data_IF_853031877351
#
_entry.id   IF_853031877351
#
_cell.length_a   1.000
_cell.length_b   1.000
_cell.length_c   1.000
_cell.angle_alpha   90.00
_cell.angle_beta   90.00
_cell.angle_gamma   90.00
#
_symmetry.space_group_name_H-M   'P 1'
#
loop_
_entity.id
_entity.type
_entity.pdbx_description
1 polymer ?
#
# COMPACT_ATOMS: atom_id res chain seq x y z
N UNK A 1 -10.57 2.85 -14.99
CA UNK A 1 -9.94 1.76 -14.03
C UNK A 1 -10.63 1.33 -13.21
N UNK A 2 -11.67 -0.30 -13.15
CA UNK A 2 -12.14 -1.00 -12.25
C UNK A 2 -10.85 -1.45 -11.34
N UNK A 3 -11.45 -2.00 -9.97
CA UNK A 3 -10.16 -2.13 -9.18
C UNK A 3 -10.77 -3.69 -8.23
N UNK A 4 -9.62 -4.24 -7.89
CA UNK A 4 -9.79 -5.59 -7.63
C UNK A 4 -9.03 -5.24 -6.20
N UNK A 5 -9.30 -5.96 -5.27
CA UNK A 5 -8.92 -6.71 -3.75
C UNK A 5 -8.91 -7.75 -3.17
N UNK A 6 -7.93 -8.48 -2.56
CA UNK A 6 -8.19 -10.21 -2.25
C UNK A 6 -7.99 -10.22 -1.12
N UNK A 7 -7.97 -11.13 -0.08
CA UNK A 7 -8.05 -11.80 0.96
C UNK A 7 -7.39 -12.59 0.82
N UNK A 8 -7.60 -13.82 1.74
CA UNK A 8 -7.27 -15.00 1.56
C UNK A 8 -8.17 -16.13 1.15
N UNK A 9 -9.40 -15.43 1.13
CA UNK A 9 -10.52 -16.82 0.73
C UNK A 9 -11.18 -15.56 -0.24
N UNK A 10 -11.08 -14.18 -0.60
CA UNK A 10 -12.32 -13.64 -1.71
C UNK A 10 -11.53 -13.07 -2.09
N UNK A 11 -11.70 -12.77 -3.51
CA UNK A 11 -11.30 -11.91 -4.01
C UNK A 11 -12.34 -10.73 -4.68
N UNK A 12 -12.69 -9.15 -4.74
CA UNK A 12 -13.63 -8.24 -4.60
C UNK A 12 -12.96 -7.47 -5.37
N UNK A 13 -14.05 -7.18 -6.45
CA UNK A 13 -14.05 -6.39 -7.61
C UNK A 13 -15.23 -5.05 -7.52
N UNK A 14 -14.66 -3.58 -8.15
CA UNK A 14 -15.73 -2.93 -7.98
C UNK A 14 -15.56 -2.38 -9.55
N UNK A 15 -16.90 -2.01 -10.37
CA UNK A 15 -17.17 -1.56 -11.44
C UNK A 15 -17.34 -0.17 -11.87
N UNK A 16 -17.04 0.64 -12.44
CA UNK A 16 -17.72 1.63 -12.82
C UNK A 16 -19.22 1.71 -12.56
N UNK A 17 -20.13 1.17 -13.34
CA UNK A 17 -21.37 0.77 -13.42
C UNK A 17 -22.03 0.93 -12.00
N UNK A 18 -21.04 0.83 -10.98
CA UNK A 18 -21.91 0.32 -9.43
C UNK A 18 -21.81 -0.78 -8.79
N UNK A 19 -21.84 -1.80 -9.61
CA UNK A 19 -21.25 -3.22 -9.46
C UNK A 19 -19.96 -3.35 -8.26
N UNK A 20 -20.33 -3.98 -7.30
CA UNK A 20 -19.39 -4.89 -6.16
C UNK A 20 -19.90 -6.20 -6.26
N UNK A 21 -18.65 -7.23 -6.89
CA UNK A 21 -18.47 -8.16 -6.48
C UNK A 21 -17.76 -9.16 -5.86
N UNK A 22 -18.10 -10.06 -4.72
CA UNK A 22 -17.37 -11.33 -4.55
C UNK A 22 -16.89 -12.70 -5.27
N UNK A 23 -15.50 -12.90 -4.80
CA UNK A 23 -15.52 -14.09 -6.02
C UNK A 23 -14.86 -14.78 -5.14
N UNK A 24 -14.97 -16.33 -4.67
CA UNK A 24 -14.12 -16.92 -4.18
C UNK A 24 -12.82 -17.73 -4.60
N UNK A 25 -11.47 -17.05 -4.02
CA UNK A 25 -10.17 -17.07 -4.19
C UNK A 25 -9.93 -18.38 -5.31
N UNK A 26 -10.33 -19.31 -4.67
CA UNK A 26 -9.88 -21.26 -4.83
C UNK A 26 -10.39 -21.18 -5.99
N UNK A 27 -11.79 -20.88 -5.99
CA UNK A 27 -12.43 -21.93 -7.14
C UNK A 27 -13.10 -20.78 -8.49
N UNK A 28 -12.49 -19.87 -8.09
CA UNK A 28 -13.09 -18.56 -8.73
C UNK A 28 -14.60 -18.22 -9.15
N UNK A 29 -15.50 -18.63 -8.23
CA UNK A 29 -17.13 -18.87 -8.23
C UNK A 29 -17.55 -17.56 -7.34
N UNK A 30 -18.22 -17.12 -7.87
CA UNK A 30 -19.45 -15.65 -7.44
C UNK A 30 -19.70 -16.07 -5.82
N UNK A 31 -19.61 -15.47 -5.01
CA UNK A 31 -20.14 -15.58 -4.02
C UNK A 31 -21.19 -14.84 -3.87
N UNK A 32 -21.27 -13.42 -4.51
CA UNK A 32 -21.84 -12.74 -4.17
C UNK A 32 -22.26 -11.22 -5.14
N UNK A 33 -23.23 -10.79 -4.89
CA UNK A 33 -23.06 -9.54 -6.16
C UNK A 33 -24.13 -8.34 -5.34
N UNK A 34 -23.52 -7.21 -5.28
CA UNK A 34 -24.20 -5.96 -4.87
C UNK A 34 -23.90 -5.03 -6.22
N UNK A 35 -25.59 -4.46 -6.37
CA UNK A 35 -25.37 -3.18 -7.47
C UNK A 35 -26.00 -1.86 -6.56
N UNK A 36 -24.61 -1.14 -6.15
CA UNK A 36 -24.91 0.04 -5.49
C UNK A 36 -25.63 1.28 -6.08
N UNK A 37 -26.72 1.69 -5.74
CA UNK A 37 -27.58 2.47 -6.59
C UNK A 37 -27.15 4.14 -6.34
N UNK A 38 -27.19 4.67 -7.41
CA UNK A 38 -26.17 6.02 -8.11
C UNK A 38 -24.59 5.87 -7.85
N UNK A 39 -24.34 4.74 -8.34
CA UNK A 39 -22.82 4.66 -7.81
C UNK A 39 -21.79 4.81 -8.61
N UNK A 40 -22.70 5.37 -10.49
CA UNK A 40 -21.68 5.37 -11.57
C UNK A 40 -20.57 5.99 -11.52
N UNK A 41 -19.36 5.93 -11.89
CA UNK A 41 -18.27 6.45 -11.66
C UNK A 41 -17.47 5.64 -10.50
N UNK A 42 -18.06 5.43 -9.29
CA UNK A 42 -17.31 4.74 -8.27
C UNK A 42 -16.42 3.46 -8.94
N UNK A 43 -15.15 3.08 -8.59
CA UNK A 43 -14.20 1.92 -8.95
C UNK A 43 -13.59 1.29 -8.24
N UNK A 44 -13.62 1.90 -7.06
CA UNK A 44 -12.36 1.91 -6.20
C UNK A 44 -13.19 0.49 -4.90
N UNK A 45 -12.49 -0.39 -4.20
CA UNK A 45 -12.27 -1.05 -3.21
C UNK A 45 -11.43 -1.43 -2.43
N UNK A 46 -11.68 -1.71 -1.24
CA UNK A 46 -10.39 -1.93 -0.23
C UNK A 46 -11.09 -3.26 0.52
N UNK A 47 -10.19 -4.58 0.57
CA UNK A 47 -11.04 -5.65 1.35
C UNK A 47 -9.99 -5.75 3.07
N UNK A 48 -10.56 -5.03 3.77
CA UNK A 48 -10.10 -4.81 5.36
C UNK A 48 -11.14 -5.67 6.55
N UNK A 49 -9.95 -5.87 7.25
CA UNK A 49 -11.08 -6.70 8.89
C UNK A 49 -12.45 -7.88 8.55
N UNK A 50 -12.77 -8.33 7.32
CA UNK A 50 -13.88 -8.99 7.04
C UNK A 50 -14.65 -8.60 5.98
N UNK A 51 -14.50 -6.43 5.44
CA UNK A 51 -15.49 -6.39 4.69
C UNK A 51 -15.11 -5.55 3.92
N UNK A 52 -15.56 -5.56 2.92
CA UNK A 52 -15.21 -4.58 1.38
C UNK A 52 -15.82 -3.68 1.69
N UNK A 53 -15.03 -2.31 1.71
CA UNK A 53 -15.12 -0.72 1.68
C UNK A 53 -15.01 -0.60 0.25
N UNK A 54 -15.94 0.97 -0.06
CA UNK A 54 -16.10 1.35 -1.38
C UNK A 54 -17.18 2.50 -0.98
N UNK A 55 -16.38 3.45 -1.94
CA UNK A 55 -17.22 4.55 -2.16
C UNK A 55 -18.50 4.66 -2.56
N UNK A 56 -19.06 5.61 -2.42
CA UNK A 56 -20.55 6.46 -2.91
C UNK A 56 -20.38 8.02 -2.36
N UNK A 57 -21.88 8.16 -3.27
CA UNK A 57 -22.15 9.70 -2.87
C UNK A 57 -21.99 10.24 -1.62
N UNK A 58 -21.14 11.34 -0.96
CA UNK A 58 -20.98 11.84 0.31
C UNK A 58 -20.53 10.69 0.91
N UNK A 59 -20.22 9.31 1.22
CA UNK A 59 -20.34 8.48 2.16
C UNK A 59 -19.13 7.52 1.66
N UNK A 60 -18.77 6.20 2.94
CA UNK A 60 -17.97 4.96 2.61
C UNK A 60 -18.93 3.77 2.87
N UNK A 61 -18.83 3.15 2.09
CA UNK A 61 -19.98 2.09 2.53
C UNK A 61 -19.20 0.26 2.92
N UNK A 62 -19.86 -0.11 3.83
CA UNK A 62 -19.00 -1.88 4.12
C UNK A 62 -20.15 -2.60 3.77
N UNK A 63 -19.57 -3.90 2.96
CA UNK A 63 -20.37 -4.88 2.46
C UNK A 63 -19.32 -6.16 3.52
N UNK A 64 -20.68 -7.27 4.10
CA UNK A 64 -19.91 -8.64 4.70
C UNK A 64 -18.78 -9.03 3.49
N UNK A 65 -17.65 -9.31 3.70
CA UNK A 65 -17.01 -10.22 2.47
C UNK A 65 -17.49 -11.24 2.08
N UNK A 66 -18.06 -11.85 3.03
CA UNK A 66 -18.63 -13.42 3.53
C UNK A 66 -19.99 -13.68 2.50
N UNK A 67 -20.81 -12.81 2.44
CA UNK A 67 -21.88 -12.76 1.62
C UNK A 67 -22.55 -11.38 0.64
N UNK A 68 -21.81 -10.45 0.88
CA UNK A 68 -21.68 -9.11 0.35
C UNK A 68 -22.66 -8.03 1.38
N UNK A 69 -23.58 -8.22 2.40
CA UNK A 69 -24.26 -7.86 3.30
C UNK A 69 -24.39 -6.64 3.62
N UNK A 70 -25.00 -5.41 3.53
CA UNK A 70 -24.38 -4.52 3.83
C UNK A 70 -24.34 -4.31 5.20
N UNK A 71 -23.27 -3.64 5.37
CA UNK A 71 -22.78 -3.33 7.34
C UNK A 71 -22.99 -2.08 7.24
N UNK A 72 -22.27 -1.56 6.69
CA UNK A 72 -22.80 -0.05 7.35
C UNK A 72 -22.78 1.11 6.49
N UNK A 73 -23.15 2.14 6.65
CA UNK A 73 -22.24 3.63 5.65
C UNK A 73 -22.19 4.97 6.43
N UNK A 74 -20.65 4.78 6.30
CA UNK A 74 -20.38 5.75 6.98
C UNK A 74 -19.95 7.55 6.43
N UNK A 75 -20.88 8.69 6.42
CA UNK A 75 -20.91 10.01 5.94
C UNK A 75 -19.42 10.59 6.05
N UNK A 76 -19.19 11.32 4.38
CA UNK A 76 -18.32 11.75 4.45
C UNK A 76 -18.39 13.45 5.12
N UNK A 77 -17.49 14.29 5.39
CA UNK A 77 -17.95 15.76 5.86
C UNK A 77 -18.68 16.78 3.99
N UNK A 78 -19.34 17.33 4.38
CA UNK A 78 -19.88 18.23 3.12
C UNK A 78 -19.12 18.91 2.29
N UNK A 79 -17.94 19.35 2.70
CA UNK A 79 -16.49 19.44 2.07
C UNK A 79 -16.28 18.12 1.17
N UNK A 80 -16.72 16.95 1.32
CA UNK A 80 -16.64 15.89 0.61
C UNK A 80 -17.79 14.89 -0.26
N UNK A 81 -18.41 15.52 -0.70
CA UNK A 81 -19.31 15.49 -1.57
C UNK A 81 -19.28 14.13 -2.21
N UNK A 82 -18.13 13.75 -2.98
CA UNK A 82 -17.70 12.84 -3.92
C UNK A 82 -15.94 12.19 -3.36
N UNK A 83 -15.57 11.52 -2.64
CA UNK A 83 -14.50 11.08 -2.02
C UNK A 83 -14.04 9.76 -3.26
N UNK A 84 -12.61 9.44 -3.92
CA UNK A 84 -12.23 8.50 -4.00
C UNK A 84 -11.53 7.59 -2.64
N UNK A 85 -11.88 6.32 -2.54
CA UNK A 85 -10.91 5.48 -1.78
C UNK A 85 -10.00 5.05 -1.99
N UNK A 86 -8.69 5.82 -1.52
CA UNK A 86 -7.26 5.56 -2.17
C UNK A 86 -6.52 4.37 -1.18
N UNK A 87 -6.66 4.47 -0.22
CA UNK A 87 -6.55 2.83 1.21
C UNK A 87 -7.10 2.96 1.95
N UNK A 88 -7.30 1.87 3.32
CA UNK A 88 -7.79 1.01 3.61
C UNK A 88 -7.14 0.21 4.96
N UNK A 89 -6.74 0.58 6.15
CA UNK A 89 -6.89 0.17 7.17
C UNK A 89 -7.75 -0.82 8.31
N UNK A 90 -7.26 -2.46 8.61
CA UNK A 90 -8.17 -2.28 9.70
C UNK A 90 -7.19 -2.56 10.58
N UNK A 91 -7.43 -2.16 12.11
CA UNK A 91 -6.53 -1.73 12.96
C UNK A 91 -7.50 -2.33 14.43
N UNK A 92 -6.78 -2.53 15.46
CA UNK A 92 -7.11 -3.42 17.09
C UNK A 92 -8.39 -2.34 17.25
N UNK A 93 -8.90 -2.85 18.09
CA UNK A 93 -10.33 -1.79 19.22
C UNK A 93 -11.48 -1.44 18.06
N UNK A 94 -11.71 -2.51 16.54
CA UNK A 94 -12.87 -1.92 15.77
C UNK A 94 -12.55 -0.67 14.73
N UNK A 95 -11.30 -0.54 14.78
CA UNK A 95 -10.92 1.01 14.24
C UNK A 95 -10.79 0.19 12.45
N UNK A 96 -11.42 1.13 11.79
CA UNK A 96 -10.94 1.23 9.89
C UNK A 96 -10.30 2.67 10.22
N UNK A 97 -9.39 2.93 9.08
CA UNK A 97 -8.69 3.69 8.95
C UNK A 97 -9.32 4.07 7.26
N UNK A 98 -9.68 5.14 6.88
CA UNK A 98 -9.78 4.95 5.57
C UNK A 98 -9.41 6.42 5.02
N UNK A 99 -8.72 6.36 3.74
CA UNK A 99 -8.15 7.52 2.97
C UNK A 99 -8.84 7.80 2.08
N UNK A 100 -9.34 8.83 1.93
CA UNK A 100 -10.38 9.47 0.27
C UNK A 100 -9.83 10.49 -0.24
N UNK A 101 -9.31 11.01 -1.13
CA UNK A 101 -9.32 12.00 -2.03
C UNK A 101 -10.51 12.85 -2.79
N UNK A 102 -10.72 13.74 -2.19
CA UNK A 102 -12.22 14.25 -2.13
C UNK A 102 -12.26 15.48 -3.41
N UNK A 103 -13.74 15.95 -3.99
CA UNK A 103 -13.66 16.71 -5.07
C UNK A 103 -12.77 16.04 -5.87
N UNK A 104 -12.43 15.00 -6.61
CA UNK A 104 -12.02 14.50 -8.00
C UNK A 104 -12.42 14.57 -9.00
N UNK A 105 -13.99 14.54 -9.02
CA UNK A 105 -15.03 14.54 -10.11
C UNK A 105 -14.76 16.61 -10.57
N UNK A 106 -14.64 17.01 -9.60
CA UNK A 106 -14.63 18.66 -9.89
C UNK A 106 -13.97 19.79 -9.82
N UNK A 107 -13.52 19.72 -11.34
CA UNK A 107 -12.23 20.72 -11.28
C UNK A 107 -12.26 22.06 -10.67
N UNK A 108 -13.57 22.50 -10.31
CA UNK A 108 -13.63 23.92 -9.93
C UNK A 108 -13.32 23.76 -8.01
N UNK A 109 -13.59 22.73 -7.52
CA UNK A 109 -13.11 22.66 -6.39
C UNK A 109 -11.99 21.97 -6.29
N UNK A 110 -11.04 22.88 -4.94
CA UNK A 110 -9.63 22.21 -4.98
C UNK A 110 -9.67 20.79 -4.22
N UNK A 111 -9.00 20.03 -5.00
CA UNK A 111 -8.42 18.67 -4.56
C UNK A 111 -7.82 18.71 -3.31
N UNK A 112 -8.41 17.77 -1.85
CA UNK A 112 -7.86 17.21 -0.87
C UNK A 112 -7.67 15.44 -0.35
N UNK A 113 -6.98 15.23 0.49
CA UNK A 113 -6.79 14.36 0.86
C UNK A 113 -7.57 14.20 2.65
N UNK A 114 -8.37 13.50 2.78
CA UNK A 114 -9.43 13.04 4.11
C UNK A 114 -9.26 11.90 4.77
N UNK A 115 -8.76 11.59 5.41
CA UNK A 115 -8.43 10.27 6.72
C UNK A 115 -9.53 10.04 7.50
N UNK A 116 -10.07 9.18 7.56
CA UNK A 116 -10.99 8.96 8.42
C UNK A 116 -10.75 7.96 9.49
N UNK A 117 -11.21 7.90 10.91
CA UNK A 117 -11.09 7.01 12.09
C UNK A 117 -12.99 6.55 11.62
N UNK A 118 -12.77 5.00 11.52
CA UNK A 118 -14.64 4.81 11.25
C UNK A 118 -14.60 3.31 12.66
N UNK A 119 -15.36 3.28 13.69
CA UNK A 119 -15.52 2.58 13.75
C UNK A 119 -16.27 0.97 13.37
N UNK A 120 -15.60 0.46 12.86
CA UNK A 120 -15.78 -0.87 12.09
C UNK A 120 -17.14 -1.97 12.09
N UNK A 121 -17.75 -1.89 13.00
CA UNK A 121 -19.13 -2.77 13.47
C UNK A 121 -20.08 -1.63 13.22
N UNK A 122 -19.90 -0.49 12.99
CA UNK A 122 -21.30 0.42 13.30
C UNK A 122 -21.19 1.78 12.06
N UNK A 123 -19.96 2.21 11.54
CA UNK A 123 -19.71 3.07 10.72
C UNK A 123 -19.45 4.57 10.98
N UNK A 124 -19.55 4.56 12.26
CA UNK A 124 -19.91 5.67 13.19
C UNK A 124 -18.49 6.41 13.08
N UNK A 125 -18.30 7.90 12.08
CA UNK A 125 -16.99 8.50 12.10
C UNK A 125 -16.45 8.95 13.40
N UNK A 126 -15.75 8.31 14.15
CA UNK A 126 -14.78 8.87 15.46
C UNK A 126 -13.94 10.21 15.44
N UNK A 127 -13.43 10.17 14.32
CA UNK A 127 -12.37 11.83 14.06
C UNK A 127 -11.85 11.45 12.58
N UNK A 128 -11.30 12.74 11.57
CA UNK A 128 -11.10 13.22 10.63
C UNK A 128 -9.83 14.20 11.09
N UNK A 129 -9.27 13.88 9.82
CA UNK A 129 -8.58 14.68 9.86
C UNK A 129 -8.77 15.13 7.78
N UNK A 130 -8.82 16.27 7.52
CA UNK A 130 -8.35 17.82 6.16
C UNK A 130 -6.96 17.76 6.68
N UNK A 131 -6.40 17.84 4.42
CA UNK A 131 -4.78 17.28 4.56
C UNK A 131 -4.43 16.14 5.21
N UNK A 132 -4.87 15.20 4.56
CA UNK A 132 -4.47 13.87 4.91
C UNK A 132 -2.83 13.27 4.02
N UNK A 133 -2.10 12.66 4.30
CA UNK A 133 -0.80 12.28 3.89
C UNK A 133 -1.28 11.24 2.49
N UNK A 134 -1.16 11.48 1.56
CA UNK A 134 -1.33 10.83 0.51
C UNK A 134 -0.34 9.30 0.38
N UNK A 135 0.35 9.00 0.75
CA UNK A 135 0.86 8.02 0.47
C UNK A 135 0.85 7.53 2.32
N UNK A 136 0.14 6.25 2.82
CA UNK A 136 0.34 5.80 4.00
C UNK A 136 0.76 3.99 3.73
N UNK A 137 1.83 4.07 4.43
CA UNK A 137 1.98 2.44 4.45
C UNK A 137 1.86 2.16 6.25
N UNK A 138 1.50 0.68 6.72
CA UNK A 138 0.80 0.20 7.51
C UNK A 138 2.57 0.06 8.25
N UNK A 139 2.70 0.57 9.53
CA UNK A 139 3.93 0.15 10.50
C UNK A 139 3.75 -0.87 11.12
N UNK A 140 2.69 -0.93 11.57
CA UNK A 140 2.19 -1.75 12.90
C UNK A 140 0.88 -1.90 13.22
N UNK A 141 0.45 -2.63 14.64
CA UNK A 141 -1.08 -2.48 15.24
C UNK A 141 -1.26 -0.86 15.17
N UNK A 142 -0.68 -0.44 15.44
CA UNK A 142 -1.43 1.26 15.91
C UNK A 142 -0.49 2.52 14.84
N UNK A 143 0.07 2.21 13.97
CA UNK A 143 1.14 2.98 13.54
C UNK A 143 0.86 2.98 12.02
N UNK A 144 0.98 4.32 11.25
CA UNK A 144 1.07 4.27 9.75
C UNK A 144 2.63 4.47 9.88
N UNK A 145 3.20 4.57 8.34
CA UNK A 145 4.23 5.96 8.16
C UNK A 145 3.93 6.22 7.14
N UNK A 146 4.25 7.68 7.32
CA UNK A 146 3.44 8.79 6.33
C UNK A 146 4.99 9.67 5.99
N UNK A 147 4.59 10.54 5.05
CA UNK A 147 5.55 11.29 4.45
C UNK A 147 5.89 12.55 5.52
N UNK A 148 6.91 13.11 5.97
CA UNK A 148 6.90 14.34 6.70
C UNK A 148 7.01 15.47 5.70
N UNK A 149 5.97 16.10 4.98
CA UNK A 149 5.67 17.51 5.04
C UNK A 149 6.48 18.64 4.69
N UNK A 150 7.19 18.64 6.12
CA UNK A 150 8.10 20.00 6.39
C UNK A 150 9.32 19.35 6.09
N UNK A 151 9.84 18.23 6.32
CA UNK A 151 11.31 17.87 6.65
C UNK A 151 11.09 17.09 4.99
N UNK A 152 11.00 17.12 3.71
CA UNK A 152 11.06 16.08 2.40
C UNK A 152 12.52 15.76 2.52
N UNK A 153 12.88 14.40 2.56
CA UNK A 153 11.94 13.46 2.10
C UNK A 153 12.11 12.27 3.62
N UNK A 154 12.13 13.16 4.89
CA UNK A 154 11.82 12.34 6.12
C UNK A 154 10.57 11.66 6.30
N UNK A 155 10.52 10.87 7.22
CA UNK A 155 8.96 9.97 7.09
C UNK A 155 8.74 10.51 8.46
N UNK A 156 7.17 10.32 9.20
CA UNK A 156 6.79 10.62 10.19
C UNK A 156 6.04 8.81 10.59
N UNK A 157 5.96 8.70 11.87
CA UNK A 157 4.74 8.16 12.70
C UNK A 157 3.55 8.85 12.68
N UNK A 158 2.49 7.72 12.47
CA UNK A 158 1.28 8.38 12.31
C UNK A 158 0.55 7.40 13.89
N UNK A 159 0.57 7.65 14.64
CA UNK A 159 -0.08 7.05 15.69
C UNK A 159 -1.30 6.92 16.20
N UNK A 160 -2.19 6.00 15.86
CA UNK A 160 -3.65 6.08 15.69
C UNK A 160 -4.36 4.97 16.17
N UNK A 161 -5.62 5.62 16.92
CA UNK A 161 -6.49 4.95 17.83
C UNK A 161 -7.55 5.24 17.85
N UNK A 162 -8.68 5.12 18.66
CA UNK A 162 -10.29 5.67 18.13
C UNK A 162 -10.58 6.69 18.72
N UNK A 163 -9.13 7.97 19.68
CA UNK A 163 -9.74 9.14 19.52
C UNK A 163 -8.71 10.15 18.51
N UNK A 164 -7.77 9.29 18.09
CA UNK A 164 -7.39 10.07 17.02
C UNK A 164 -6.12 9.58 16.35
N UNK A 165 -5.32 10.54 14.95
CA UNK A 165 -4.28 10.48 14.70
C UNK A 165 -3.48 11.63 15.20
N UNK A 166 -2.35 10.69 15.57
CA UNK A 166 -1.09 11.72 15.66
C UNK A 166 0.42 11.48 15.65
N UNK A 167 0.81 12.70 14.75
CA UNK A 167 2.25 12.37 13.87
C UNK A 167 3.48 12.35 14.99
N UNK A 168 4.41 11.51 15.22
CA UNK A 168 5.56 11.46 15.84
C UNK A 168 7.05 11.65 14.48
N UNK A 169 7.78 12.47 15.06
CA UNK A 169 8.69 12.45 13.92
C UNK A 169 10.01 11.20 14.79
N UNK A 170 10.14 10.89 13.78
CA UNK A 170 11.69 9.57 13.71
C UNK A 170 12.84 10.36 14.05
N UNK A 171 13.22 10.69 14.99
CA UNK A 171 14.79 11.62 15.12
C UNK A 171 15.28 10.85 14.53
N UNK A 172 15.79 9.61 14.09
CA UNK A 172 17.24 9.10 13.12
C UNK A 172 16.75 8.63 12.13
N UNK A 173 15.97 8.85 11.25
CA UNK A 173 15.81 8.33 10.09
C UNK A 173 15.95 8.94 9.23
N UNK A 174 16.83 9.05 7.81
CA UNK A 174 17.42 9.78 7.13
C UNK A 174 16.49 8.97 5.73
N UNK A 175 15.24 8.27 6.36
CA UNK A 175 14.68 7.43 5.73
C UNK A 175 14.15 8.09 4.27
N UNK A 176 14.73 8.16 3.07
CA UNK A 176 14.32 8.96 1.90
C UNK A 176 13.49 7.83 1.18
N UNK A 177 12.13 7.53 1.02
CA UNK A 177 11.10 6.49 0.39
C UNK A 177 11.08 5.13 0.77
N UNK A 178 10.30 5.44 1.98
CA UNK A 178 9.63 4.03 3.06
C UNK A 178 8.83 3.21 1.80
N UNK A 179 9.10 2.22 1.76
CA UNK A 179 8.69 1.23 0.43
C UNK A 179 8.10 -0.24 1.47
N UNK A 180 8.58 0.00 2.82
CA UNK A 180 7.79 -1.47 3.35
C UNK A 180 7.79 -1.08 5.02
N UNK A 181 6.46 -1.58 5.70
CA UNK A 181 6.76 -1.14 6.96
C UNK A 181 6.25 -2.48 7.77
N UNK A 182 6.44 -3.01 8.88
CA UNK A 182 5.80 -3.95 9.41
C UNK A 182 7.18 -5.09 10.50
N UNK A 183 6.33 -5.68 11.08
CA UNK A 183 6.74 -6.25 12.24
C UNK A 183 8.03 -5.48 13.35
N UNK A 184 8.06 -3.97 13.37
CA UNK A 184 8.99 -3.03 13.93
C UNK A 184 10.28 -2.44 13.40
N UNK A 185 9.66 -2.95 12.04
CA UNK A 185 10.72 -2.11 11.24
C UNK A 185 10.14 -1.38 10.32
N UNK A 186 10.89 -0.58 9.54
CA UNK A 186 10.52 0.40 8.49
C UNK A 186 11.62 -0.28 6.92
N UNK A 187 11.54 -0.54 5.78
CA UNK A 187 12.50 -0.71 4.60
C UNK A 187 12.46 0.24 4.35
N UNK A 188 13.63 0.54 3.72
CA UNK A 188 14.12 1.73 2.51
C UNK A 188 15.21 0.81 1.55
N UNK A 189 14.75 0.97 0.52
CA UNK A 189 15.14 -0.42 -1.04
C UNK A 189 15.60 1.30 -1.74
N UNK A 190 15.96 2.17 -1.76
CA UNK A 190 16.95 3.30 -2.44
C UNK A 190 18.15 3.66 -2.21
N UNK A 191 19.07 3.72 -3.01
CA UNK A 191 20.33 4.37 -2.51
C UNK A 191 20.06 6.01 -2.84
N UNK A 192 20.04 6.80 -1.71
CA UNK A 192 19.77 8.31 -1.97
C UNK A 192 20.88 9.14 -2.58
N UNK A 193 21.83 8.58 -2.57
CA UNK A 193 23.26 9.18 -3.39
C UNK A 193 23.40 8.69 -4.51
N UNK A 194 22.81 7.83 -5.16
CA UNK A 194 22.50 7.54 -6.44
C UNK A 194 22.24 8.04 -7.66
N UNK A 195 23.00 9.39 -8.15
CA UNK A 195 22.66 9.92 -9.11
C UNK A 195 23.10 9.70 -10.35
N UNK A 196 23.87 8.82 -11.02
CA UNK A 196 24.18 7.72 -11.68
C UNK A 196 23.76 6.37 -12.55
N UNK A 197 23.74 6.69 -13.83
CA UNK A 197 23.21 5.62 -14.57
C UNK A 197 24.44 4.71 -14.79
N UNK A 198 25.35 4.58 -13.74
CA UNK A 198 26.31 3.32 -14.30
C UNK A 198 26.87 2.77 -12.36
N UNK A 199 26.59 3.41 -11.73
CA UNK A 199 26.82 2.61 -10.05
C UNK A 199 25.51 2.30 -9.01
N UNK A 200 24.87 1.12 -9.21
CA UNK A 200 23.73 0.79 -8.78
C UNK A 200 23.97 -0.14 -7.74
N UNK A 201 24.55 0.31 -6.86
CA UNK A 201 24.68 -0.48 -5.65
C UNK A 201 23.64 -0.17 -4.50
N UNK A 202 22.75 -0.99 -4.86
CA UNK A 202 21.84 -0.50 -3.91
C UNK A 202 21.54 -1.28 -2.57
N UNK A 203 21.02 -0.48 -1.53
CA UNK A 203 21.39 -0.57 -0.67
C UNK A 203 19.55 -0.90 0.17
N UNK A 204 19.30 -1.97 0.70
CA UNK A 204 18.12 -2.16 1.99
C UNK A 204 18.58 -2.17 3.19
N UNK A 205 17.87 -0.61 4.00
CA UNK A 205 17.96 -0.53 5.10
C UNK A 205 16.79 -0.86 5.99
N UNK A 206 17.12 -1.37 7.10
CA UNK A 206 16.05 -1.53 8.04
C UNK A 206 16.03 -0.39 9.43
N UNK A 207 15.28 0.21 9.66
CA UNK A 207 15.42 1.26 10.92
C UNK A 207 14.13 0.63 11.49
N UNK A 208 14.42 0.99 12.80
CA UNK A 208 13.00 0.59 13.75
C UNK A 208 12.26 1.70 14.11
N UNK A 209 10.73 1.36 14.07
CA UNK A 209 9.86 1.99 13.94
C UNK A 209 9.44 2.84 15.70
N UNK A 210 10.14 2.07 16.42
CA UNK A 210 10.31 2.81 18.10
C UNK A 210 11.03 4.75 17.51
N UNK A 211 12.08 4.19 17.60
CA UNK A 211 13.36 5.02 17.78
C UNK A 211 13.79 5.37 16.21
N UNK A 212 13.82 4.94 15.42
CA UNK A 212 14.47 5.29 14.12
C UNK A 212 15.74 4.96 13.82
N UNK A 213 16.29 4.09 14.33
CA UNK A 213 17.51 3.66 14.50
C UNK A 213 17.83 2.77 13.25
N UNK A 214 18.98 2.75 12.88
CA UNK A 214 19.07 1.70 11.55
C UNK A 214 19.23 0.22 12.69
N UNK A 215 18.97 -1.01 11.83
CA UNK A 215 18.82 -2.13 12.84
C UNK A 215 19.95 -2.58 12.38
N UNK A 216 19.51 -2.95 10.51
CA UNK A 216 19.92 -3.23 9.75
C UNK A 216 20.61 -2.92 8.28
N UNK A 217 21.57 -3.34 7.50
CA UNK A 217 21.63 -2.94 6.28
C UNK A 217 22.34 -3.98 5.58
N UNK A 218 22.02 -4.45 4.25
CA UNK A 218 22.46 -5.27 3.11
C UNK A 218 22.63 -4.11 1.95
N UNK A 219 24.01 -4.84 1.36
CA UNK A 219 24.38 -4.19 -0.03
C UNK A 219 23.89 -5.23 -0.78
N UNK A 220 23.23 -4.90 -2.28
CA UNK A 220 23.51 -5.74 -3.40
C UNK A 220 24.80 -5.73 -3.92
N UNK A 221 24.83 -7.45 -4.45
CA UNK A 221 26.45 -7.69 -5.02
C UNK A 221 26.24 -6.42 -6.19
N UNK A 222 27.70 -6.18 -6.63
CA UNK A 222 28.17 -5.61 -7.69
C UNK A 222 27.20 -5.98 -8.62
N UNK A 223 26.40 -4.80 -9.54
CA UNK A 223 25.50 -5.30 -10.99
C UNK A 223 24.03 -5.45 -10.39
N UNK A 224 23.78 -5.70 -9.35
CA UNK A 224 22.42 -6.10 -8.76
C UNK A 224 21.90 -5.09 -8.24
N UNK A 225 20.62 -5.05 -8.22
CA UNK A 225 19.57 -4.17 -6.90
C UNK A 225 18.56 -5.58 -6.51
N UNK A 226 18.02 -4.46 -5.22
CA UNK A 226 17.23 -4.83 -4.30
C UNK A 226 15.52 -4.54 -5.32
N UNK A 227 14.82 -5.29 -5.53
CA UNK A 227 13.11 -4.65 -6.12
C UNK A 227 12.59 -4.33 -4.82
N UNK A 228 11.19 -3.66 -4.57
CA UNK A 228 10.17 -3.51 -3.43
C UNK A 228 10.08 -5.05 -2.83
N UNK A 229 10.77 -4.71 -1.30
CA UNK A 229 10.10 -5.60 -0.48
C UNK A 229 8.60 -5.92 -0.16
N UNK A 230 8.44 -7.13 -0.02
CA UNK A 230 7.12 -6.80 1.50
C UNK A 230 7.54 -7.39 3.02
N UNK A 231 7.04 -7.07 3.44
CA UNK A 231 6.71 -7.67 4.88
C UNK A 231 6.00 -8.55 5.79
N UNK A 232 6.07 -9.77 5.95
CA UNK A 232 4.73 -10.62 6.67
C UNK A 232 5.49 -11.87 7.72
N UNK A 233 5.31 -11.46 8.75
CA UNK A 233 5.12 -13.19 9.07
C UNK A 233 6.59 -13.34 9.76
N UNK A 234 6.72 -11.69 10.63
CA UNK A 234 8.62 -11.69 10.61
C UNK A 234 9.62 -11.95 9.44
N UNK A 235 9.51 -12.05 8.66
CA UNK A 235 10.30 -12.00 6.94
C UNK A 235 10.39 -10.92 6.50
N UNK A 236 11.14 -10.63 5.43
CA UNK A 236 11.34 -9.99 4.41
C UNK A 236 11.10 -10.79 3.40
N UNK A 237 10.74 -10.32 2.54
CA UNK A 237 10.64 -10.96 1.17
C UNK A 237 11.52 -10.19 -0.04
N UNK A 238 12.53 -10.30 -0.97
CA UNK A 238 12.84 -8.80 -1.81
C UNK A 238 13.50 -10.00 -2.73
N UNK A 239 13.15 -9.47 -4.06
CA UNK A 239 13.78 -9.74 -5.14
C UNK A 239 15.01 -9.05 -5.41
N UNK A 240 16.32 -10.33 -5.70
CA UNK A 240 17.63 -9.51 -6.34
C UNK A 240 17.28 -9.97 -7.14
N UNK A 241 17.73 -8.31 -8.16
CA UNK A 241 18.21 -9.10 -9.91
C UNK A 241 19.34 -8.17 -10.33
N UNK A 242 19.97 -8.28 -11.39
CA UNK A 242 20.24 -7.63 -12.21
C UNK A 242 20.37 -6.29 -12.48
N UNK A 243 20.82 -4.97 -12.60
CA UNK A 243 20.75 -3.89 -12.77
C UNK A 243 19.94 -3.43 -14.27
N UNK A 244 18.86 -3.43 -14.57
CA UNK A 244 18.45 -3.25 -15.85
C UNK A 244 18.72 -2.04 -16.67
N UNK A 245 19.55 -2.12 -17.74
CA UNK A 245 19.90 -0.91 -18.61
C UNK A 245 18.70 -0.92 -19.95
N UNK A 246 18.98 -0.24 -20.91
CA UNK A 246 17.77 -0.04 -21.82
C UNK A 246 18.66 -1.62 -22.96
N UNK A 247 20.04 -0.98 -22.85
CA UNK A 247 20.80 -2.48 -23.69
C UNK A 247 20.59 -3.70 -23.28
N UNK A 248 19.97 -4.09 -21.99
CA UNK A 248 19.15 -5.22 -21.63
C UNK A 248 17.60 -5.41 -21.98
N UNK A 249 17.44 -5.39 -22.94
CA UNK A 249 16.09 -5.26 -23.27
C UNK A 249 15.95 -6.67 -24.01
N UNK A 250 15.24 -7.30 -24.21
CA UNK A 250 14.86 -8.79 -25.05
C UNK A 250 15.87 -9.76 -24.58
N UNK A 251 16.47 -9.28 -23.20
CA UNK A 251 17.06 -10.22 -22.68
C UNK A 251 17.02 -11.09 -21.53
N UNK A 252 16.64 -12.52 -21.74
CA UNK A 252 16.82 -13.11 -20.39
C UNK A 252 17.41 -13.14 -19.00
N UNK A 253 16.44 -12.74 -18.05
CA UNK A 253 17.40 -12.00 -16.48
C UNK A 253 16.90 -13.31 -15.74
N UNK A 254 18.06 -13.40 -14.71
CA UNK A 254 17.59 -14.10 -13.43
C UNK A 254 17.39 -13.41 -12.59
N UNK A 255 16.29 -13.68 -11.93
CA UNK A 255 16.47 -13.09 -10.62
C UNK A 255 16.18 -14.27 -9.22
N UNK A 256 16.25 -13.81 -8.06
CA UNK A 256 16.28 -14.40 -6.58
C UNK A 256 15.32 -14.02 -6.03
N UNK A 257 14.22 -14.58 -5.56
CA UNK A 257 13.56 -13.97 -4.06
C UNK A 257 14.30 -14.53 -2.93
N UNK A 258 14.78 -13.31 -2.28
CA UNK A 258 15.03 -13.76 -1.09
C UNK A 258 14.19 -13.73 0.53
N UNK A 259 14.75 -14.52 1.16
CA UNK A 259 13.70 -14.29 2.57
C UNK A 259 14.17 -14.04 3.61
N UNK A 260 14.73 -12.97 4.24
CA UNK A 260 15.14 -12.62 5.48
C UNK A 260 14.46 -12.37 6.81
N UNK A 261 14.94 -12.62 7.75
CA UNK A 261 14.21 -12.42 9.05
C UNK A 261 14.14 -10.77 9.16
N UNK A 262 13.33 -10.37 9.37
CA UNK A 262 12.66 -8.85 9.65
C UNK A 262 13.88 -8.25 11.03
N UNK A 263 14.09 -8.69 11.96
CA UNK A 263 14.57 -8.15 12.82
C UNK A 263 16.21 -8.19 12.71
N UNK A 264 16.83 -8.72 11.98
CA UNK A 264 18.07 -9.47 11.77
C UNK A 264 18.63 -8.99 10.16
N UNK A 265 17.62 -8.80 9.48
CA UNK A 265 18.45 -8.82 8.16
C UNK A 265 19.21 -10.17 7.28
N UNK A 266 19.00 -11.45 8.72
CA UNK A 266 19.80 -12.62 8.12
C UNK A 266 19.03 -12.78 7.44
N UNK A 267 19.44 -13.40 6.16
CA UNK A 267 19.57 -14.41 4.89
C UNK A 267 19.16 -15.97 5.25
N UNK A 268 17.45 -16.17 5.50
CA UNK A 268 16.87 -17.40 6.04
C UNK A 268 16.74 -18.61 4.65
N UNK A 269 16.18 -17.85 3.43
CA UNK A 269 15.92 -18.77 1.79
C UNK A 269 16.77 -18.07 0.77
N UNK A 270 17.06 -18.58 -0.07
CA UNK A 270 16.63 -17.96 -1.27
C UNK A 270 15.94 -19.09 -2.42
N UNK A 271 15.27 -18.79 -2.98
CA UNK A 271 14.33 -18.94 -4.30
C UNK A 271 14.90 -18.68 -5.56
N UNK A 272 15.18 -19.65 -6.49
CA UNK A 272 15.29 -19.02 -7.87
C UNK A 272 14.14 -18.45 -8.41
N UNK A 273 14.25 -17.65 -9.40
CA UNK A 273 12.79 -17.04 -10.07
C UNK A 273 13.17 -17.80 -11.40
N UNK A 274 11.93 -18.03 -12.27
CA UNK A 274 11.96 -18.34 -13.76
C UNK A 274 12.55 -17.30 -14.53
N UNK A 275 13.59 -17.44 -15.20
CA UNK A 275 13.69 -16.68 -16.13
C UNK A 275 12.85 -15.73 -17.30
N UNK A 276 12.64 -14.49 -16.63
CA UNK A 276 12.04 -13.64 -17.60
C UNK A 276 12.66 -12.65 -18.34
N UNK A 277 12.06 -12.22 -19.43
CA UNK A 277 12.49 -11.21 -20.71
C UNK A 277 12.32 -9.87 -19.99
N UNK A 278 13.40 -9.21 -20.46
CA UNK A 278 13.02 -7.59 -20.04
C UNK A 278 12.38 -6.99 -21.32
N UNK A 279 11.17 -6.15 -20.86
CA UNK A 279 10.33 -5.49 -21.33
C UNK A 279 10.56 -4.41 -21.81
N UNK A 280 10.17 -3.33 -23.47
CA UNK A 280 10.42 -2.20 -23.00
C UNK A 280 9.89 -1.48 -21.94
N UNK A 281 10.23 -0.35 -21.87
CA UNK A 281 9.81 0.69 -20.58
C UNK A 281 8.80 1.16 -21.37
N UNK A 282 7.70 1.77 -20.78
CA UNK A 282 6.58 2.80 -20.34
C UNK A 282 6.92 4.05 -20.30
N UNK A 283 6.74 5.16 -20.61
CA UNK A 283 7.33 6.51 -20.48
C UNK A 283 7.04 7.07 -18.88
N UNK A 284 7.82 7.42 -18.19
CA UNK A 284 7.57 7.57 -16.93
C UNK A 284 7.80 6.84 -15.26
N UNK A 285 8.09 5.53 -15.50
CA UNK A 285 8.34 4.51 -14.80
C UNK A 285 10.22 4.95 -14.20
N UNK A 286 10.76 4.49 -13.55
CA UNK A 286 11.74 4.62 -12.66
C UNK A 286 12.56 3.37 -13.11
N UNK A 287 11.93 2.26 -13.16
CA UNK A 287 12.76 0.85 -14.04
C UNK A 287 12.28 0.63 -14.53
N UNK A 288 12.72 -0.41 -15.56
CA UNK A 288 12.00 -1.06 -16.54
C UNK A 288 11.35 -2.63 -16.04
N UNK A 289 10.09 -3.04 -15.93
CA UNK A 289 9.52 -3.92 -15.70
C UNK A 289 9.83 -5.37 -16.75
N UNK A 290 9.97 -6.16 -15.79
CA UNK A 290 10.30 -7.87 -16.42
C UNK A 290 8.73 -8.41 -16.92
N UNK A 291 9.14 -9.07 -17.90
CA UNK A 291 7.64 -9.74 -18.60
C UNK A 291 8.18 -11.64 -18.55
N UNK A 292 7.20 -11.96 -17.32
CA UNK A 292 7.96 -13.42 -17.00
C UNK A 292 6.68 -13.93 -17.18
N UNK A 293 6.89 -14.86 -18.62
CA UNK A 293 6.10 -15.95 -19.41
C UNK A 293 6.33 -17.15 -18.15
N UNK A 294 5.24 -17.57 -18.19
CA UNK A 294 5.44 -19.51 -17.59
C UNK A 294 5.94 -20.49 -18.50
#
# INVERSE_FOLDING_TARGET
MDTVDASERTVVAAFGDGRLIGVDLRTGKLLWRVDIQHAKGYRTTALVGGQALTEAPGAVRAFAERDGRSLWTAKTPKSCPDGLLITAYALPGHLSIVSLACNVTNPDRGTYNLLLGIDNRTGKVLWQHTAAPKLMIRGGEHTLVIPDEDHPPAVQLLDVNRQGATARALTAADAWDAVAAGGGILLSAIDPDDRSEEDHDTLLRAYGTRDGHLAWQLRAPTGQEYGFPEIADGRVYVVRQPFLTRRDTGRRIRADLLVLDSGTGRLLHTLRLPACSSSTRAPGASSTPCDCRP
#
